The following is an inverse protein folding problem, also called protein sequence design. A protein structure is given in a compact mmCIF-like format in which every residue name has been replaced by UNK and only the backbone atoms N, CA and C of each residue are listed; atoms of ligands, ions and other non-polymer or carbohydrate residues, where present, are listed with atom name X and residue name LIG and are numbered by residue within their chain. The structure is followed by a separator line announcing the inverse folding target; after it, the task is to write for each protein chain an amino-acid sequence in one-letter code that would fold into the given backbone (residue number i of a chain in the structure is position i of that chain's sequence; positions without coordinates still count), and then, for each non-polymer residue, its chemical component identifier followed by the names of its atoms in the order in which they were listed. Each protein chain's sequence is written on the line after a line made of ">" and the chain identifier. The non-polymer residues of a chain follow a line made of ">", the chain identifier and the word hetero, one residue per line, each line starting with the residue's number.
data_IF_973133749447
#
_entry.id   IF_973133749447
#
_cell.length_a   1.000
_cell.length_b   1.000
_cell.length_c   1.000
_cell.angle_alpha   90.00
_cell.angle_beta   90.00
_cell.angle_gamma   90.00
#
_symmetry.space_group_name_H-M   'P 1'
#
loop_
_entity.id
_entity.type
_entity.pdbx_description
1 polymer ?
#
# COMPACT_ATOMS: atom_id res chain seq x y z
N UNK A 1 -23.03 -19.56 11.99
CA UNK A 1 -24.03 -18.60 11.14
C UNK A 1 -23.28 -16.80 11.39
N UNK A 2 -23.86 -16.54 12.41
CA UNK A 2 -23.32 -15.28 13.08
C UNK A 2 -21.82 -14.66 13.41
N UNK A 3 -20.89 -15.35 14.10
CA UNK A 3 -20.36 -16.16 14.51
C UNK A 3 -18.59 -16.51 13.41
N UNK A 4 -19.39 -17.20 12.58
CA UNK A 4 -18.65 -17.66 11.14
C UNK A 4 -18.48 -16.03 10.34
N UNK A 5 -19.54 -15.20 10.06
CA UNK A 5 -19.77 -14.06 9.31
C UNK A 5 -18.80 -13.21 9.87
N UNK A 6 -18.98 -12.89 11.18
CA UNK A 6 -17.82 -11.74 12.17
C UNK A 6 -16.52 -11.99 11.69
N UNK A 7 -16.52 -13.65 12.15
CA UNK A 7 -14.90 -13.77 11.92
C UNK A 7 -14.13 -13.42 10.77
N UNK A 8 -15.12 -14.09 9.89
CA UNK A 8 -14.62 -14.05 8.25
C UNK A 8 -14.27 -12.41 7.32
N UNK A 9 -15.34 -11.08 8.41
CA UNK A 9 -15.32 -10.33 8.40
C UNK A 9 -14.25 -9.51 8.71
N UNK A 10 -13.59 -10.18 10.08
CA UNK A 10 -12.53 -9.54 10.96
C UNK A 10 -11.28 -9.74 10.11
N UNK A 11 -11.10 -10.97 9.66
CA UNK A 11 -10.02 -11.32 8.68
C UNK A 11 -9.85 -10.74 7.41
N UNK A 12 -10.96 -10.31 6.88
CA UNK A 12 -11.02 -9.11 5.77
C UNK A 12 -10.53 -7.50 6.39
N UNK A 13 -10.93 -7.22 7.64
CA UNK A 13 -10.83 -5.65 7.84
C UNK A 13 -9.51 -5.60 8.60
N UNK A 14 -9.00 -6.76 9.26
CA UNK A 14 -7.14 -6.85 9.54
C UNK A 14 -6.18 -6.19 8.70
N UNK A 15 -6.93 -7.26 7.24
CA UNK A 15 -5.64 -7.10 6.06
C UNK A 15 -5.40 -5.93 5.48
N UNK A 16 -7.15 -5.45 5.18
CA UNK A 16 -7.64 -4.65 4.43
C UNK A 16 -6.74 -3.15 5.04
N UNK A 17 -6.71 -3.22 6.40
CA UNK A 17 -6.04 -2.36 7.40
C UNK A 17 -4.37 -1.71 6.71
N UNK A 18 -4.06 -3.24 7.18
CA UNK A 18 -2.52 -3.42 6.50
C UNK A 18 -2.04 -3.17 5.12
N UNK A 19 -3.35 -3.35 4.04
CA UNK A 19 -3.03 -2.88 3.07
C UNK A 19 -3.13 -1.02 3.12
N UNK A 20 -3.96 -0.82 3.61
CA UNK A 20 -4.24 1.00 3.82
C UNK A 20 -2.43 1.79 4.32
N UNK A 21 -2.66 1.06 5.51
CA UNK A 21 -1.37 1.37 6.27
C UNK A 21 -0.19 1.05 5.13
N UNK A 22 0.47 0.42 4.71
CA UNK A 22 1.59 -0.21 3.46
C UNK A 22 1.43 1.01 2.37
N UNK A 23 0.54 1.45 1.83
CA UNK A 23 -0.28 2.31 0.91
C UNK A 23 0.24 3.85 1.19
N UNK A 24 -0.48 4.05 2.63
CA UNK A 24 0.19 5.74 3.20
C UNK A 24 1.54 5.68 3.49
N UNK A 25 2.84 4.37 3.76
CA UNK A 25 3.73 4.48 3.90
C UNK A 25 4.64 4.66 2.66
N UNK A 26 4.49 4.10 1.32
CA UNK A 26 4.79 4.32 0.23
C UNK A 26 4.20 5.56 -0.56
N UNK A 27 3.42 6.28 -0.49
CA UNK A 27 2.95 7.66 -0.67
C UNK A 27 3.69 8.75 0.10
N UNK A 28 4.11 8.29 1.43
CA UNK A 28 4.91 9.06 2.18
C UNK A 28 6.12 8.95 1.75
N UNK A 29 6.51 8.07 1.46
CA UNK A 29 8.62 7.41 0.67
C UNK A 29 8.48 8.45 -0.62
N UNK A 30 7.44 8.16 -1.42
CA UNK A 30 6.94 8.96 -2.84
C UNK A 30 7.12 10.52 -2.98
N UNK A 31 6.34 10.73 -1.33
CA UNK A 31 6.46 12.53 -1.25
C UNK A 31 7.43 13.09 -1.34
N UNK A 32 8.50 12.19 0.13
CA UNK A 32 9.67 12.75 -0.06
C UNK A 32 11.37 12.67 -0.52
N UNK A 33 11.09 11.60 -1.70
CA UNK A 33 12.19 11.47 -2.85
C UNK A 33 11.17 12.61 -3.70
N UNK A 34 10.22 13.34 -4.17
CA UNK A 34 9.64 14.64 -4.26
C UNK A 34 10.20 15.71 -3.97
N UNK A 35 9.98 15.71 -2.86
CA UNK A 35 10.55 16.75 -2.31
C UNK A 35 12.49 17.14 -2.07
N UNK A 36 12.90 15.83 -2.09
CA UNK A 36 14.49 15.59 -1.97
C UNK A 36 15.25 15.85 -3.42
N UNK A 37 14.49 15.11 -4.50
CA UNK A 37 14.64 15.74 -6.18
C UNK A 37 14.76 17.51 -6.11
N UNK A 38 13.84 18.13 -5.69
CA UNK A 38 13.74 19.37 -6.24
C UNK A 38 14.91 19.73 -4.90
N UNK A 39 14.82 19.84 -3.75
CA UNK A 39 16.00 20.64 -3.24
C UNK A 39 17.31 19.92 -3.89
N UNK A 40 17.82 18.59 -4.35
CA UNK A 40 19.21 18.52 -4.90
C UNK A 40 19.40 19.37 -6.28
N UNK A 41 18.16 19.67 -6.71
CA UNK A 41 18.10 20.73 -7.88
C UNK A 41 18.69 21.83 -7.89
N UNK A 42 18.18 22.68 -6.55
CA UNK A 42 18.02 24.06 -6.31
C UNK A 42 19.91 23.87 -5.81
N UNK A 43 20.39 22.98 -5.02
CA UNK A 43 21.88 22.76 -4.39
C UNK A 43 22.76 22.99 -6.00
N UNK A 44 22.04 22.41 -6.89
CA UNK A 44 22.99 21.94 -7.83
C UNK A 44 22.64 23.64 -9.01
N UNK A 45 22.07 24.74 -8.75
CA UNK A 45 22.20 25.66 -9.04
C UNK A 45 22.54 26.62 -8.67
N UNK A 46 22.97 26.31 -7.13
CA UNK A 46 23.43 27.14 -5.91
C UNK A 46 25.01 27.11 -6.44
N UNK A 47 25.50 25.91 -7.20
CA UNK A 47 26.97 25.44 -7.25
C UNK A 47 27.04 24.46 -6.43
N UNK A 48 26.63 24.02 -5.32
CA UNK A 48 26.62 23.21 -3.93
C UNK A 48 26.37 21.54 -4.97
N UNK A 49 27.31 21.24 -5.84
CA UNK A 49 27.59 20.00 -6.54
C UNK A 49 27.66 18.37 -5.61
N UNK A 50 28.25 18.71 -4.24
CA UNK A 50 28.12 17.89 -3.18
C UNK A 50 27.11 17.72 -2.26
N UNK A 51 26.88 19.03 -2.22
CA UNK A 51 25.24 19.13 -1.47
C UNK A 51 24.25 18.29 -2.34
N UNK A 52 24.21 18.28 -3.29
CA UNK A 52 23.12 17.49 -4.55
C UNK A 52 23.09 16.23 -4.48
N UNK A 53 24.80 15.92 -4.62
CA UNK A 53 25.12 14.44 -5.03
C UNK A 53 24.85 13.54 -3.73
N UNK A 54 24.77 14.23 -2.46
CA UNK A 54 24.73 13.77 -1.10
C UNK A 54 23.10 13.31 -1.16
N UNK A 55 22.23 14.22 -1.37
CA UNK A 55 21.06 13.92 -1.43
C UNK A 55 20.61 12.81 -2.61
N UNK A 56 20.95 12.85 -3.50
CA UNK A 56 20.53 12.02 -4.41
C UNK A 56 21.12 10.80 -4.10
N UNK A 57 22.42 10.39 -3.38
CA UNK A 57 22.44 9.11 -2.95
C UNK A 57 21.51 8.54 -1.86
N UNK A 58 21.27 9.23 -1.42
CA UNK A 58 20.17 9.34 -0.23
C UNK A 58 18.85 8.68 -0.55
N UNK A 59 18.01 9.36 -1.73
CA UNK A 59 17.04 9.52 -2.49
C UNK A 59 17.35 7.79 -3.24
N UNK A 60 18.21 7.50 -4.43
CA UNK A 60 18.67 6.17 -4.49
C UNK A 60 18.92 4.80 -4.20
N UNK A 61 19.62 5.49 -2.62
CA UNK A 61 19.82 4.01 -1.56
C UNK A 61 18.99 4.07 -0.60
N UNK A 62 18.66 5.11 0.23
CA UNK A 62 18.12 4.18 0.92
C UNK A 62 16.64 4.42 1.04
N UNK A 63 15.80 5.60 0.44
CA UNK A 63 14.64 5.57 -0.24
C UNK A 63 14.01 4.59 -1.17
N UNK A 64 15.18 4.71 -2.26
CA UNK A 64 14.54 3.72 -3.14
C UNK A 64 14.38 2.45 -2.64
N UNK A 65 15.24 1.88 -1.44
CA UNK A 65 15.13 0.50 -1.16
C UNK A 65 14.13 0.21 -0.50
N UNK A 66 13.69 1.23 0.88
CA UNK A 66 12.37 1.51 1.72
C UNK A 66 11.29 1.51 1.07
N UNK A 67 11.31 1.83 -0.80
CA UNK A 67 9.64 2.30 -1.63
C UNK A 67 10.15 0.42 -1.56
N UNK A 68 10.75 -0.14 -2.40
CA UNK A 68 10.91 -1.33 -2.67
C UNK A 68 10.28 -2.68 -1.70
N UNK A 69 10.65 -2.48 -0.77
CA UNK A 69 10.53 -3.01 0.54
C UNK A 69 8.93 -3.18 0.91
N UNK A 70 8.25 -1.69 0.89
CA UNK A 70 7.03 -1.30 1.41
C UNK A 70 5.97 -1.95 -0.16
N UNK A 71 6.30 -1.70 -0.92
CA UNK A 71 6.03 -2.00 -2.04
C UNK A 71 5.72 -3.73 -1.99
N UNK A 72 7.04 -4.62 -1.86
CA UNK A 72 7.19 -6.10 -1.88
C UNK A 72 5.62 -5.78 -0.80
N UNK A 73 5.82 -5.53 0.59
CA UNK A 73 4.92 -6.06 1.58
C UNK A 73 3.57 -5.79 0.77
N UNK A 74 3.37 -4.78 0.14
CA UNK A 74 1.70 -4.24 0.19
C UNK A 74 1.26 -5.04 -0.81
N UNK A 75 2.19 -5.91 -2.19
CA UNK A 75 1.64 -6.80 -2.83
C UNK A 75 1.45 -8.22 -2.56
N UNK A 76 2.12 -8.48 -1.40
CA UNK A 76 1.84 -9.66 -0.26
C UNK A 76 0.69 -10.07 0.58
N UNK A 77 0.32 -8.30 1.01
CA UNK A 77 -0.56 -8.57 1.97
C UNK A 77 -1.85 -8.37 0.85
N UNK A 78 -1.77 -7.53 0.03
CA UNK A 78 -3.10 -7.39 -1.29
C UNK A 78 -3.51 -9.08 -1.49
N UNK A 79 -2.39 -9.84 -1.61
CA UNK A 79 -2.78 -11.44 -2.05
C UNK A 79 -3.59 -11.82 -1.01
N UNK A 80 -2.55 -11.74 -0.03
CA UNK A 80 -3.92 -12.20 1.22
C UNK A 80 -4.79 -11.47 1.63
N UNK A 81 -5.26 -9.91 1.52
CA UNK A 81 -6.46 -9.82 1.68
C UNK A 81 -7.67 -10.46 0.48
N UNK A 82 -7.27 -10.18 -0.75
CA UNK A 82 -7.97 -10.98 -1.22
C UNK A 82 -8.23 -12.51 -1.69
N UNK A 83 -7.28 -13.22 -0.87
CA UNK A 83 -7.68 -14.64 -0.16
C UNK A 83 -9.08 -14.31 1.19
N UNK A 84 -8.50 -13.93 1.95
CA UNK A 84 -9.95 -13.77 2.78
C UNK A 84 -11.23 -12.83 2.53
N UNK A 85 -10.52 -12.40 1.68
CA UNK A 85 -12.40 -11.73 1.00
C UNK A 85 -13.06 -12.83 -0.14
N UNK A 86 -12.39 -13.28 -0.50
CA UNK A 86 -12.81 -14.57 -1.45
C UNK A 86 -13.66 -15.63 -0.35
N UNK A 87 -13.03 -15.69 0.47
CA UNK A 87 -13.24 -16.56 1.98
C UNK A 87 -14.62 -16.13 2.39
N UNK A 88 -14.55 -14.91 3.03
CA UNK A 88 -15.66 -14.05 3.37
C UNK A 88 -17.36 -14.33 2.76
N UNK A 89 -16.80 -13.74 1.26
CA UNK A 89 -17.73 -13.55 0.35
C UNK A 89 -18.13 -15.44 0.14
N UNK A 90 -17.42 -16.56 0.31
CA UNK A 90 -18.01 -17.78 0.16
C UNK A 90 -18.95 -18.05 1.36
N UNK A 91 -18.63 -17.96 2.64
CA UNK A 91 -19.36 -17.85 3.75
C UNK A 91 -20.35 -16.91 3.86
N UNK A 92 -20.66 -15.92 3.64
CA UNK A 92 -21.87 -15.07 3.55
C UNK A 92 -22.69 -15.51 2.57
N UNK A 93 -22.43 -15.97 0.95
CA UNK A 93 -23.05 -16.71 0.01
C UNK A 93 -23.36 -18.18 0.42
N UNK A 94 -22.87 -18.78 1.48
CA UNK A 94 -23.62 -20.01 2.09
C UNK A 94 -24.23 -19.94 2.98
N UNK A 95 -25.00 -18.47 3.79
CA UNK A 95 -25.64 -17.89 4.69
C UNK A 95 -26.85 -17.46 3.96
N UNK A 96 -26.44 -17.38 2.37
CA UNK A 96 -27.71 -16.35 1.71
C UNK A 96 -27.64 -15.16 1.88
N UNK A 97 -26.27 -14.40 2.09
CA UNK A 97 -26.15 -13.03 2.03
C UNK A 97 -25.34 -12.77 1.12
N UNK A 98 -26.40 -11.68 0.36
CA UNK A 98 -25.02 -11.00 -0.68
C UNK A 98 -24.30 -9.89 -0.34
N UNK A 99 -22.74 -10.53 -0.51
CA UNK A 99 -21.94 -9.53 -0.91
C UNK A 99 -21.66 -8.66 -2.01
N UNK A 100 -20.46 -7.71 -2.18
CA UNK A 100 -19.80 -7.65 -3.51
C UNK A 100 -18.95 -8.66 -3.89
N UNK A 101 -18.57 -8.76 -5.10
CA UNK A 101 -17.84 -9.67 -5.66
C UNK A 101 -16.41 -9.02 -5.46
N UNK A 102 -15.28 -9.79 -5.86
CA UNK A 102 -14.28 -8.89 -5.72
C UNK A 102 -13.99 -8.73 -7.57
N UNK A 103 -14.92 -9.37 -8.45
CA UNK A 103 -14.91 -8.94 -9.88
C UNK A 103 -15.46 -7.49 -10.06
N UNK A 104 -15.85 -7.04 -8.81
CA UNK A 104 -16.49 -5.69 -9.27
C UNK A 104 -15.74 -4.51 -8.86
N UNK A 105 -15.38 -3.66 -9.67
CA UNK A 105 -14.49 -2.63 -9.52
C UNK A 105 -14.38 -1.65 -8.11
N UNK A 106 -15.59 -1.53 -7.90
CA UNK A 106 -15.90 -0.79 -6.65
C UNK A 106 -15.17 -1.97 -5.59
N UNK A 107 -14.75 -2.67 -5.14
CA UNK A 107 -13.77 -3.35 -4.37
C UNK A 107 -12.68 -3.41 -4.39
N UNK A 108 -12.04 -3.65 -5.86
CA UNK A 108 -10.68 -3.49 -6.44
C UNK A 108 -10.23 -1.79 -5.93
N UNK A 109 -11.42 -0.90 -6.40
CA UNK A 109 -10.70 0.45 -5.92
C UNK A 109 -10.40 0.69 -4.51
N UNK A 110 -9.53 0.05 -3.63
CA UNK A 110 -9.86 0.94 -2.77
C UNK A 110 -8.79 2.41 -3.12
N UNK A 111 -9.38 3.47 -2.71
CA UNK A 111 -9.72 4.52 -3.66
C UNK A 111 -8.46 5.31 -4.69
N UNK A 112 -8.68 5.68 -5.59
CA UNK A 112 -8.06 6.75 -6.26
C UNK A 112 -7.23 7.23 -5.44
#
# INVERSE_FOLDING_TARGET
>A
MMTEILKAYDDVAVTAMKVSQLRGEADRISELTGYLAEKSKTYREEGDFLGAEAIELIVLDDLGSDFDIVNGQFQEEMKTWEQKYKRFENVCTFYGISVPSLKNEKVIKLYK
#
